data_IF_124395157312
#
_entry.id   IF_124395157312
#
_cell.length_a   1.000
_cell.length_b   1.000
_cell.length_c   1.000
_cell.angle_alpha   90.00
_cell.angle_beta   90.00
_cell.angle_gamma   90.00
#
_symmetry.space_group_name_H-M   'P 1'
#
loop_
_entity.id
_entity.type
_entity.pdbx_description
1 polymer ?
#
# COMPACT_ATOMS: atom_id res chain seq x y z
N UNK A 1 5.47 2.20 -10.05
CA UNK A 1 4.47 0.91 -10.67
C UNK A 1 3.39 2.04 -11.07
N UNK A 2 2.44 1.74 -11.42
CA UNK A 2 1.19 2.48 -11.85
C UNK A 2 0.25 1.37 -11.56
N UNK A 3 -0.59 2.50 -11.37
CA UNK A 3 -2.00 2.17 -10.65
C UNK A 3 -2.65 1.37 -11.55
N UNK A 4 -2.15 1.05 -13.11
CA UNK A 4 -2.54 0.05 -14.13
C UNK A 4 -2.16 -1.46 -14.15
N UNK A 5 -1.04 -1.70 -12.72
CA UNK A 5 -0.39 -2.63 -12.24
C UNK A 5 -1.11 -3.86 -11.46
N UNK A 6 -1.13 -5.14 -11.62
CA UNK A 6 -1.86 -5.88 -11.32
C UNK A 6 -2.61 -5.51 -9.96
N UNK A 7 -1.95 -5.42 -8.71
CA UNK A 7 -1.66 -4.85 -6.96
C UNK A 7 -2.55 -3.81 -7.29
N UNK A 8 -2.78 -2.65 -7.71
CA UNK A 8 -3.71 -1.58 -7.43
C UNK A 8 -4.72 -1.75 -8.63
N UNK A 9 -4.46 -2.18 -9.71
CA UNK A 9 -5.63 -2.88 -10.47
C UNK A 9 -6.77 -3.48 -9.87
N UNK A 10 -6.75 -4.31 -9.42
CA UNK A 10 -7.66 -5.58 -8.91
C UNK A 10 -8.08 -4.98 -7.96
N UNK A 11 -7.47 -4.19 -7.14
CA UNK A 11 -7.77 -3.45 -5.75
C UNK A 11 -8.80 -2.05 -6.04
N UNK A 12 -8.51 -1.53 -7.21
CA UNK A 12 -9.34 -1.06 -7.76
C UNK A 12 -10.83 -1.16 -8.02
N UNK A 13 -10.89 -2.42 -8.87
CA UNK A 13 -11.79 -3.32 -9.37
C UNK A 13 -12.99 -3.79 -8.26
N UNK A 14 -12.50 -4.84 -7.05
CA UNK A 14 -12.69 -4.61 -5.96
C UNK A 14 -13.21 -3.37 -4.78
N UNK A 15 -13.02 -2.46 -4.84
CA UNK A 15 -13.49 -0.86 -4.42
C UNK A 15 -14.72 -0.65 -5.19
N UNK A 16 -14.90 -0.75 -6.35
CA UNK A 16 -15.50 -0.14 -7.60
C UNK A 16 -17.05 -1.10 -7.43
N UNK A 17 -16.94 -2.39 -7.58
CA UNK A 17 -17.68 -3.50 -7.18
C UNK A 17 -18.67 -3.36 -5.70
N UNK A 18 -18.10 -2.48 -4.64
CA UNK A 18 -18.14 -2.22 -3.37
C UNK A 18 -18.47 -0.86 -3.44
N UNK A 19 -19.15 0.04 -4.63
CA UNK A 19 -19.62 1.35 -4.40
C UNK A 19 -18.39 2.40 -4.22
N UNK A 20 -17.01 2.42 -3.50
CA UNK A 20 -16.89 3.20 -3.55
C UNK A 20 -16.06 3.72 -4.62
N UNK A 21 -15.81 5.57 -3.98
CA UNK A 21 -15.75 6.17 -4.79
C UNK A 21 -13.84 6.27 -5.50
N UNK A 22 -13.25 6.18 -6.23
CA UNK A 22 -11.74 6.13 -6.40
C UNK A 22 -11.10 7.57 -6.68
N UNK A 23 -10.18 7.93 -6.13
CA UNK A 23 -9.20 9.02 -6.08
C UNK A 23 -7.99 8.59 -6.02
N UNK A 24 -7.50 8.69 -7.39
CA UNK A 24 -6.07 7.90 -7.98
C UNK A 24 -4.83 9.79 -7.58
N UNK A 25 -3.76 9.08 -7.09
CA UNK A 25 -2.72 9.79 -7.02
C UNK A 25 -1.48 9.66 -7.59
N UNK A 26 -1.20 10.83 -8.26
CA UNK A 26 0.21 10.22 -9.07
C UNK A 26 1.20 11.55 -8.61
N UNK A 27 2.81 10.68 -9.20
CA UNK A 27 3.33 10.84 -8.46
C UNK A 27 4.31 11.62 -10.19
N UNK A 28 5.24 12.33 -10.26
CA UNK A 28 5.20 12.89 -11.43
C UNK A 28 7.38 13.08 -10.84
N UNK A 29 8.35 13.01 -11.56
CA UNK A 29 9.94 13.75 -11.85
C UNK A 29 10.25 12.99 -10.52
N UNK A 30 9.74 12.05 -9.93
CA UNK A 30 10.44 11.77 -8.60
C UNK A 30 11.77 10.85 -8.86
N UNK A 31 13.44 11.17 -8.48
CA UNK A 31 14.34 10.59 -8.30
C UNK A 31 14.32 8.77 -8.05
N UNK A 32 15.42 7.82 -8.55
CA UNK A 32 15.20 6.48 -8.40
C UNK A 32 15.79 6.67 -7.42
N UNK A 33 16.20 7.16 -6.18
CA UNK A 33 16.42 7.14 -4.73
C UNK A 33 15.47 7.97 -4.03
N UNK A 34 14.38 6.69 -3.68
CA UNK A 34 13.46 6.84 -2.97
C UNK A 34 13.77 7.59 -1.38
N UNK A 35 14.52 7.83 -1.14
CA UNK A 35 15.10 8.42 0.53
C UNK A 35 14.79 9.69 0.32
N UNK A 36 15.79 9.70 -1.24
CA UNK A 36 15.85 11.21 -1.64
C UNK A 36 14.35 11.74 -1.89
N UNK A 37 13.74 11.13 -2.76
CA UNK A 37 12.36 11.58 -3.26
C UNK A 37 10.81 11.56 -2.17
N UNK A 38 11.40 10.95 -0.78
CA UNK A 38 9.82 10.51 -0.44
C UNK A 38 9.03 11.82 0.05
N UNK A 39 10.07 12.87 0.25
CA UNK A 39 9.75 13.79 0.92
C UNK A 39 9.10 15.29 -0.16
N UNK A 40 9.36 15.05 -1.21
CA UNK A 40 8.41 15.51 -2.79
C UNK A 40 7.57 14.49 -2.41
N UNK A 41 7.13 13.24 -2.94
CA UNK A 41 6.36 12.36 -3.15
C UNK A 41 5.81 12.79 -1.87
N UNK A 42 5.49 13.22 -0.43
CA UNK A 42 4.60 12.97 0.09
C UNK A 42 4.12 14.72 0.31
N UNK A 43 5.04 15.59 -0.40
CA UNK A 43 4.16 17.17 -0.76
C UNK A 43 3.10 16.82 -1.93
N UNK A 44 3.31 16.07 -3.36
CA UNK A 44 2.53 15.81 -4.09
C UNK A 44 1.33 15.27 -3.98
N UNK A 45 1.50 14.19 -2.56
CA UNK A 45 0.12 13.28 -2.58
C UNK A 45 -0.80 13.95 -1.68
N UNK A 46 0.26 15.33 -0.80
CA UNK A 46 -0.91 16.09 0.28
C UNK A 46 -1.78 17.35 -1.11
N UNK A 47 -0.76 17.78 -1.94
CA UNK A 47 -1.26 18.89 -2.79
C UNK A 47 -2.62 18.00 -3.43
N UNK A 48 -2.63 16.75 -3.64
CA UNK A 48 -3.74 16.26 -4.34
C UNK A 48 -4.66 15.98 -3.68
N UNK A 49 -4.52 15.53 -2.36
CA UNK A 49 -5.16 15.25 -1.62
C UNK A 49 -6.23 16.41 -0.83
N UNK A 50 -5.69 17.34 -0.77
CA UNK A 50 -5.98 18.85 -0.41
C UNK A 50 -7.46 19.38 -1.59
N UNK A 51 -7.42 18.76 -2.38
CA UNK A 51 -8.69 18.68 -3.72
C UNK A 51 -9.56 18.46 -3.59
N UNK A 52 -9.78 17.34 -2.36
CA UNK A 52 -10.92 16.55 -1.85
C UNK A 52 -11.72 17.17 -0.90
N UNK A 53 -12.70 16.93 -0.65
CA UNK A 53 -13.71 17.38 0.50
C UNK A 53 -13.51 15.99 0.90
N UNK A 54 -12.80 15.47 1.99
CA UNK A 54 -12.55 14.50 2.85
C UNK A 54 -13.78 14.54 3.29
N UNK A 55 -14.44 15.50 4.14
CA UNK A 55 -15.58 15.59 5.42
C UNK A 55 -16.66 14.67 4.69
N UNK A 56 -16.76 14.72 3.28
CA UNK A 56 -17.83 14.24 2.86
C UNK A 56 -18.17 12.91 2.26
N UNK A 57 -16.69 11.98 3.17
CA UNK A 57 -16.96 10.63 3.32
C UNK A 57 -17.05 10.33 4.78
N UNK A 58 -18.25 9.12 4.55
CA UNK A 58 -18.00 8.35 5.86
C UNK A 58 -16.50 7.74 6.73
N UNK A 59 -16.38 7.73 5.39
CA UNK A 59 -14.89 6.26 5.68
C UNK A 59 -13.76 6.77 4.52
N UNK A 60 -12.72 6.35 4.78
CA UNK A 60 -11.67 6.96 3.94
C UNK A 60 -10.44 5.52 3.99
N UNK A 61 -10.23 4.99 2.86
CA UNK A 61 -9.18 4.02 2.48
C UNK A 61 -7.91 3.66 1.84
N UNK A 62 -6.44 4.13 2.17
CA UNK A 62 -5.69 3.99 1.35
C UNK A 62 -4.83 2.40 1.19
N UNK A 63 -5.20 2.59 -0.43
CA UNK A 63 -4.53 1.26 -0.89
C UNK A 63 -3.05 1.60 -1.77
N UNK A 64 -1.80 1.69 -1.19
CA UNK A 64 -0.86 2.14 -2.07
C UNK A 64 0.30 0.94 -2.14
N UNK A 65 1.33 1.54 -2.75
CA UNK A 65 2.50 0.55 -2.81
C UNK A 65 3.87 1.62 -3.17
N UNK A 66 4.76 0.51 -2.12
CA UNK A 66 6.32 1.35 -2.78
C UNK A 66 6.20 2.49 -1.76
N UNK A 67 6.86 3.86 -2.53
CA UNK A 67 6.84 5.22 -2.03
C UNK A 67 5.58 5.81 -1.90
N UNK A 68 4.74 5.10 -2.20
CA UNK A 68 3.24 5.42 -2.11
C UNK A 68 2.67 5.09 -0.85
N UNK A 69 2.93 3.80 0.62
CA UNK A 69 3.13 3.51 1.47
C UNK A 69 3.47 4.50 2.24
N UNK A 70 4.57 5.51 1.99
CA UNK A 70 4.87 6.08 3.21
C UNK A 70 3.86 7.50 2.96
N UNK A 71 3.58 8.03 1.77
CA UNK A 71 2.61 8.62 1.27
C UNK A 71 1.39 8.44 2.45
N UNK A 72 0.66 7.34 2.02
CA UNK A 72 -0.29 6.98 2.48
C UNK A 72 -0.22 7.26 4.08
N UNK A 73 0.72 6.06 5.06
CA UNK A 73 0.77 6.02 5.96
C UNK A 73 1.29 7.37 6.99
N UNK A 74 1.43 8.40 6.20
CA UNK A 74 1.58 9.89 7.04
C UNK A 74 0.63 10.13 6.72
N UNK A 75 -0.16 10.83 5.60
CA UNK A 75 -1.64 10.86 5.71
C UNK A 75 -2.40 10.22 6.74
N UNK A 76 -2.47 9.22 6.93
CA UNK A 76 -2.99 8.44 7.60
C UNK A 76 -2.83 8.76 9.19
N UNK A 77 -2.01 9.67 9.54
CA UNK A 77 -2.03 9.94 11.30
C UNK A 77 -2.31 11.09 11.21
N UNK A 78 -2.06 12.13 9.65
CA UNK A 78 -2.45 13.78 10.16
C UNK A 78 -4.26 13.49 9.43
N UNK A 79 -4.47 12.85 9.41
CA UNK A 79 -6.22 12.85 9.21
C UNK A 79 -6.97 11.65 9.56
N UNK A 80 -6.22 11.42 10.64
CA UNK A 80 -6.89 9.99 11.62
C UNK A 80 -7.92 8.84 10.55
N UNK A 81 -7.66 8.25 9.02
CA UNK A 81 -8.17 7.29 8.18
C UNK A 81 -8.42 6.47 9.24
N UNK A 82 -9.21 5.42 8.70
CA UNK A 82 -9.50 4.20 9.54
C UNK A 82 -8.80 3.12 9.37
N UNK A 83 -8.68 2.67 7.91
CA UNK A 83 -7.30 1.21 8.09
C UNK A 83 -6.95 2.16 6.11
N UNK A 84 -5.51 1.00 6.33
CA UNK A 84 -4.91 1.11 5.12
C UNK A 84 -4.62 -0.14 4.72
N UNK A 85 -4.43 -0.10 3.39
CA UNK A 85 -3.46 -1.46 2.70
C UNK A 85 -2.34 -1.25 1.90
N UNK A 86 -1.16 -1.64 2.37
CA UNK A 86 0.23 -1.50 1.83
C UNK A 86 1.02 -2.34 1.27
N UNK A 87 0.64 -2.55 0.00
CA UNK A 87 2.03 -3.45 -0.92
C UNK A 87 3.29 -2.76 -0.83
N UNK A 88 4.31 -3.87 -0.36
CA UNK A 88 5.63 -3.51 -0.41
C UNK A 88 6.27 -2.26 0.08
N UNK A 89 5.67 -1.73 1.60
CA UNK A 89 6.51 -0.88 2.24
C UNK A 89 7.57 -0.76 2.14
N UNK A 90 8.40 0.64 2.49
CA UNK A 90 9.50 0.86 2.25
C UNK A 90 9.60 1.31 4.05
N UNK A 91 11.38 1.08 4.45
CA UNK A 91 11.61 1.15 5.61
C UNK A 91 11.37 2.03 6.48
N UNK A 92 11.31 3.56 5.83
CA UNK A 92 10.93 4.38 6.16
C UNK A 92 9.44 5.25 6.27
N UNK A 93 9.04 3.58 5.80
CA UNK A 93 7.07 3.47 6.38
C UNK A 93 6.59 2.90 7.87
N UNK A 94 7.74 2.40 8.17
CA UNK A 94 7.78 1.58 9.35
C UNK A 94 6.88 2.56 10.33
N UNK A 95 7.28 3.38 10.68
CA UNK A 95 7.31 4.53 11.85
C UNK A 95 5.89 5.19 11.85
N UNK A 96 4.80 5.05 10.82
CA UNK A 96 3.65 5.22 10.60
C UNK A 96 2.74 4.30 10.06
N UNK A 97 2.95 2.98 10.25
CA UNK A 97 2.17 2.04 10.37
C UNK A 97 1.06 1.86 11.75
N UNK A 98 -0.02 1.22 11.42
CA UNK A 98 -1.33 1.13 12.34
C UNK A 98 -1.57 -0.18 12.47
N UNK A 99 -2.22 -0.67 14.09
CA UNK A 99 -2.41 -2.23 14.26
C UNK A 99 -3.66 -2.34 13.33
N UNK A 100 -4.35 -1.93 12.67
CA UNK A 100 -5.29 -2.17 11.71
C UNK A 100 -4.88 -1.69 9.78
N UNK A 101 -3.84 -1.50 9.81
CA UNK A 101 -3.30 -1.96 8.45
C UNK A 101 -3.22 -3.41 8.40
N UNK A 102 -3.69 -3.48 6.96
CA UNK A 102 -2.88 -4.77 6.19
C UNK A 102 -1.32 -4.47 5.24
N UNK A 103 -0.72 -5.69 5.48
CA UNK A 103 0.48 -4.88 5.02
C UNK A 103 0.82 -6.42 4.02
N UNK A 104 1.54 -6.10 3.25
CA UNK A 104 2.10 -6.99 2.07
C UNK A 104 3.52 -7.25 1.76
N UNK A 105 4.53 -8.00 2.08
CA UNK A 105 6.19 -7.80 1.48
C UNK A 105 6.61 -9.09 0.87
N UNK A 106 7.59 -8.94 0.03
CA UNK A 106 8.26 -9.83 -1.13
C UNK A 106 9.62 -10.42 -0.30
N UNK A 107 9.13 -11.27 0.28
CA UNK A 107 10.88 -11.77 1.13
C UNK A 107 12.21 -11.94 -0.40
N UNK A 108 12.17 -11.44 -1.38
CA UNK A 108 13.10 -10.88 -1.78
C UNK A 108 13.21 -9.37 -2.48
N UNK A 109 12.12 -8.90 -1.60
CA UNK A 109 12.31 -7.40 -2.01
C UNK A 109 13.76 -6.65 -1.81
N UNK A 110 14.21 -5.99 -2.88
CA UNK A 110 15.70 -5.18 -3.19
C UNK A 110 15.91 -3.76 -2.57
N UNK A 111 14.39 -3.25 -2.68
CA UNK A 111 14.26 -2.23 -1.73
C UNK A 111 13.89 -1.84 -0.76
N UNK A 112 13.42 -2.85 0.41
CA UNK A 112 13.37 -2.80 1.95
C UNK A 112 13.63 -3.60 2.23
N UNK A 113 14.03 -3.62 3.81
CA UNK A 113 14.71 -4.68 4.56
C UNK A 113 13.58 -5.31 5.39
N UNK A 114 13.33 -6.77 3.90
CA UNK A 114 12.05 -7.51 4.84
C UNK A 114 12.19 -8.31 6.45
N UNK A 115 13.24 -8.52 7.15
CA UNK A 115 13.53 -9.06 8.20
C UNK A 115 12.86 -7.72 9.03
N UNK A 116 13.52 -6.27 8.90
CA UNK A 116 12.88 -5.09 9.51
C UNK A 116 11.21 -5.13 9.67
N UNK A 117 10.79 -5.42 8.15
CA UNK A 117 9.43 -4.84 8.14
C UNK A 117 8.39 -6.17 9.05
N UNK A 118 9.15 -7.59 8.73
CA UNK A 118 8.21 -8.42 9.42
C UNK A 118 8.21 -8.22 10.75
N UNK A 119 9.30 -8.37 11.28
CA UNK A 119 9.61 -7.83 12.99
C UNK A 119 8.64 -6.95 13.34
N UNK A 120 8.86 -5.74 12.49
CA UNK A 120 7.95 -4.33 12.80
C UNK A 120 6.53 -4.46 13.01
N UNK A 121 6.13 -5.44 11.89
CA UNK A 121 4.39 -6.10 11.92
C UNK A 121 4.35 -7.03 12.90
N UNK A 122 4.91 -7.85 13.00
CA UNK A 122 4.47 -8.77 14.11
C UNK A 122 4.53 -8.13 15.58
N UNK A 123 5.47 -7.16 16.12
CA UNK A 123 5.83 -6.85 17.78
C UNK A 123 4.82 -5.50 17.65
N UNK A 124 4.21 -4.63 16.80
CA UNK A 124 2.98 -3.87 16.79
C UNK A 124 1.55 -4.77 16.22
N UNK A 125 1.20 -6.18 16.25
CA UNK A 125 0.27 -6.31 16.13
C UNK A 125 -0.37 -6.24 14.89
N UNK A 126 -0.01 -5.92 13.77
CA UNK A 126 -0.25 -5.36 12.64
C UNK A 126 0.00 -6.67 11.33
N UNK A 127 -1.39 -6.96 10.66
CA UNK A 127 -1.61 -8.26 10.00
C UNK A 127 -0.63 -7.87 8.85
N UNK A 128 0.34 -8.98 8.81
CA UNK A 128 1.21 -8.94 7.81
C UNK A 128 1.31 -10.76 6.87
N UNK A 129 1.22 -10.17 5.74
CA UNK A 129 1.44 -11.39 4.52
C UNK A 129 3.04 -11.37 3.56
N UNK A 130 3.79 -12.53 3.80
CA UNK A 130 4.91 -12.28 3.17
C UNK A 130 4.62 -13.43 1.62
N UNK A 131 5.30 -12.71 0.99
CA UNK A 131 5.36 -13.72 -0.45
C UNK A 131 6.76 -14.42 -0.45
N UNK A 132 6.15 -15.59 -0.32
CA UNK A 132 7.99 -16.31 -0.64
C UNK A 132 8.75 -16.40 -2.09
N UNK A 133 9.86 -16.05 -1.96
CA UNK A 133 10.42 -15.71 -3.37
C UNK A 133 9.48 -14.54 -4.00
N UNK A 134 9.08 -13.81 -3.49
CA UNK A 134 8.21 -12.23 -3.96
C UNK A 134 9.34 -11.43 -4.31
N UNK A 135 9.34 -11.04 -5.25
CA UNK A 135 10.04 -9.04 -5.54
C UNK A 135 9.68 -7.87 -4.78
N UNK A 136 10.31 -6.46 -5.16
CA UNK A 136 9.22 -5.75 -4.89
C UNK A 136 7.69 -5.53 -5.60
N UNK A 137 7.50 -6.15 -6.56
CA UNK A 137 5.72 -6.35 -7.22
C UNK A 137 5.24 -7.28 -7.05
N UNK A 138 5.18 -8.05 -5.61
CA UNK A 138 5.07 -9.52 -4.89
C UNK A 138 5.31 -10.61 -6.08
N UNK A 139 6.15 -10.81 -7.22
CA UNK A 139 6.60 -11.43 -8.20
C UNK A 139 7.42 -12.43 -8.06
N UNK A 140 7.21 -13.86 -8.28
CA UNK A 140 8.22 -14.63 -8.00
C UNK A 140 9.36 -14.76 -9.13
N UNK A 141 8.97 -14.50 -10.56
CA UNK A 141 9.09 -14.77 -11.92
C UNK A 141 8.76 -16.16 -12.49
N UNK A 142 8.09 -16.78 -11.59
CA UNK A 142 7.24 -17.84 -12.06
C UNK A 142 5.58 -17.83 -12.24
N UNK A 143 5.16 -17.24 -13.48
CA UNK A 143 3.74 -16.65 -14.16
C UNK A 143 2.36 -17.50 -13.11
N UNK A 144 2.75 -18.68 -13.10
CA UNK A 144 1.86 -19.29 -12.53
C UNK A 144 1.08 -19.35 -10.86
N UNK A 145 2.52 -19.14 -10.55
CA UNK A 145 2.46 -19.41 -9.14
C UNK A 145 2.10 -17.62 -8.96
N UNK A 146 2.44 -17.01 -9.81
CA UNK A 146 2.18 -15.27 -9.37
C UNK A 146 1.01 -14.80 -9.49
N UNK A 147 0.16 -15.58 -10.71
CA UNK A 147 -0.89 -15.67 -10.78
C UNK A 147 -1.88 -16.16 -9.41
N UNK A 148 -1.60 -17.64 -9.07
CA UNK A 148 -1.96 -17.90 -8.15
C UNK A 148 -2.09 -17.04 -6.43
N UNK A 149 -0.81 -16.38 -6.49
CA UNK A 149 -0.18 -15.30 -5.27
C UNK A 149 -1.08 -14.02 -5.10
N UNK A 150 -1.50 -13.56 -6.81
CA UNK A 150 -2.15 -12.59 -7.05
C UNK A 150 -3.89 -12.96 -6.53
N UNK A 151 -4.03 -13.78 -6.78
CA UNK A 151 -5.64 -14.46 -6.45
C UNK A 151 -5.85 -13.97 -5.13
N UNK A 152 -4.79 -15.00 -3.92
CA UNK A 152 -4.92 -15.06 -3.16
C UNK A 152 -5.06 -13.92 -2.14
N UNK A 153 -3.84 -12.75 -2.72
CA UNK A 153 -3.77 -11.29 -2.06
C UNK A 153 -5.10 -10.31 -2.45
N UNK A 154 -5.62 -10.81 -3.81
CA UNK A 154 -6.93 -10.07 -4.10
C UNK A 154 -8.18 -10.69 -2.75
N UNK A 155 -8.28 -11.98 -2.66
CA UNK A 155 -8.94 -12.26 -1.84
C UNK A 155 -8.89 -11.33 -0.40
N UNK A 156 -7.69 -11.71 0.00
CA UNK A 156 -7.65 -11.48 1.63
C UNK A 156 -8.05 -9.42 1.53
N UNK A 157 -7.73 -9.29 0.33
CA UNK A 157 -8.06 -7.44 0.06
C UNK A 157 -9.25 -6.89 0.18
N UNK A 158 -9.78 -7.78 -0.41
CA UNK A 158 -11.54 -7.74 -1.05
C UNK A 158 -12.07 -8.20 0.83
N UNK A 159 -11.81 -9.15 1.43
CA UNK A 159 -12.16 -9.96 3.18
C UNK A 159 -11.39 -8.54 3.74
N UNK A 160 -10.80 -7.98 3.59
CA UNK A 160 -10.24 -6.42 4.80
C UNK A 160 -11.04 -5.39 4.08
N UNK A 161 -11.25 -5.24 3.07
CA UNK A 161 -12.36 -4.08 2.79
C UNK A 161 -13.57 -4.46 3.38
N UNK A 162 -14.00 -5.36 3.20
CA UNK A 162 -15.47 -5.89 3.89
C UNK A 162 -15.64 -6.03 5.45
N UNK A 163 -14.30 -6.14 6.27
CA UNK A 163 -14.30 -6.41 7.71
C UNK A 163 -14.51 -4.89 8.36
N UNK A 164 -14.30 -3.71 7.55
CA UNK A 164 -13.92 -2.17 7.84
C UNK A 164 -15.47 -1.41 7.73
#
# INVERSE_FOLDING_TARGET
YHTDKPLLYYSKKILKNMDYEIKEIHFENLDFDLNKSKDEAYKQAKDQIHKFDLKAYDSILFISKSIGTYCAAKLAHEYKLTANIYFTPLDFTLEYLQQKDLVYSGAKDQWANFDKIEHYCIYHLIEFHSIVDGNHSLETGNIQTDIENLKQIMYRVETFIHSL
#
